data_IF_254816546638
#
_entry.id   IF_254816546638
#
_cell.length_a   1.000
_cell.length_b   1.000
_cell.length_c   1.000
_cell.angle_alpha   90.00
_cell.angle_beta   90.00
_cell.angle_gamma   90.00
#
_symmetry.space_group_name_H-M   'P 1'
#
loop_
_entity.id
_entity.type
_entity.pdbx_description
1 polymer ?
#
# COMPACT_ATOMS: atom_id res chain seq x y z
N UNK A 1 -17.10 -15.76 46.20
CA UNK A 1 -17.24 -15.78 44.88
C UNK A 1 -16.79 -16.34 44.03
N UNK A 2 -17.17 -17.82 43.54
CA UNK A 2 -16.16 -18.61 42.74
C UNK A 2 -16.33 -18.13 41.25
N UNK A 3 -15.13 -18.32 40.65
CA UNK A 3 -14.95 -18.23 39.53
C UNK A 3 -15.16 -19.33 38.49
N UNK A 4 -16.12 -19.57 37.33
CA UNK A 4 -16.57 -20.61 36.53
C UNK A 4 -15.08 -21.06 35.71
N UNK A 5 -15.07 -22.07 35.75
CA UNK A 5 -13.83 -22.60 35.12
C UNK A 5 -14.49 -23.29 33.92
N UNK A 6 -14.00 -22.35 32.68
CA UNK A 6 -14.68 -22.82 31.21
C UNK A 6 -13.23 -23.44 30.60
N UNK A 7 -13.75 -24.79 30.80
CA UNK A 7 -13.02 -25.64 29.99
C UNK A 7 -14.15 -26.20 28.42
N UNK A 8 -13.68 -25.10 27.61
CA UNK A 8 -14.28 -25.53 26.31
C UNK A 8 -13.54 -26.60 25.59
N UNK A 9 -14.15 -27.54 25.51
CA UNK A 9 -13.90 -28.75 24.81
C UNK A 9 -13.48 -28.26 23.75
N UNK A 10 -12.15 -28.31 22.91
CA UNK A 10 -12.14 -28.10 21.61
C UNK A 10 -11.78 -29.58 20.38
N UNK A 11 -13.08 -29.67 19.89
CA UNK A 11 -13.05 -30.92 19.13
C UNK A 11 -11.94 -30.70 18.02
N UNK A 12 -10.71 -31.36 18.02
CA UNK A 12 -9.89 -31.78 16.79
C UNK A 12 -11.16 -31.91 15.50
N UNK A 13 -11.23 -31.40 14.21
CA UNK A 13 -11.64 -31.50 12.99
C UNK A 13 -11.05 -33.17 12.21
N UNK A 14 -11.50 -33.74 11.85
CA UNK A 14 -11.23 -34.58 11.03
C UNK A 14 -10.43 -34.53 10.08
N UNK A 15 -9.72 -35.39 9.35
CA UNK A 15 -8.65 -35.76 8.42
C UNK A 15 -9.56 -35.67 7.24
N UNK A 16 -10.29 -34.97 6.55
CA UNK A 16 -11.22 -35.13 5.92
C UNK A 16 -10.18 -35.08 4.44
N UNK A 17 -9.82 -35.83 3.39
CA UNK A 17 -8.96 -36.16 2.30
C UNK A 17 -9.03 -34.63 1.25
N UNK A 18 -7.95 -34.15 1.45
CA UNK A 18 -7.28 -32.70 0.89
C UNK A 18 -6.94 -33.11 -0.35
N UNK A 19 -7.74 -33.73 -1.31
CA UNK A 19 -7.71 -34.18 -2.51
C UNK A 19 -7.55 -32.63 -3.19
N UNK A 20 -6.04 -32.41 -3.66
CA UNK A 20 -5.66 -31.64 -4.22
C UNK A 20 -6.44 -30.92 -5.91
N UNK A 21 -6.97 -30.39 -5.42
CA UNK A 21 -8.02 -29.62 -6.70
C UNK A 21 -6.89 -28.35 -7.66
N UNK A 22 -6.05 -29.25 -8.61
CA UNK A 22 -5.12 -28.37 -9.55
C UNK A 22 -6.04 -27.66 -10.14
N UNK A 23 -6.76 -26.66 -9.72
CA UNK A 23 -7.66 -25.80 -10.71
C UNK A 23 -6.57 -25.12 -12.02
N UNK A 24 -7.21 -25.77 -13.38
CA UNK A 24 -5.94 -25.20 -14.07
C UNK A 24 -6.61 -23.56 -14.41
N UNK A 25 -5.42 -22.60 -13.82
CA UNK A 25 -5.31 -21.67 -14.55
C UNK A 25 -5.41 -21.57 -15.88
N UNK A 26 -6.33 -20.73 -16.25
CA UNK A 26 -6.35 -20.60 -18.08
C UNK A 26 -5.51 -19.50 -17.83
N UNK A 27 -3.84 -19.85 -18.05
CA UNK A 27 -3.14 -18.75 -18.48
C UNK A 27 -3.32 -17.49 -19.96
N UNK A 28 -4.80 -17.16 -19.54
CA UNK A 28 -4.52 -15.88 -20.11
C UNK A 28 -3.47 -15.16 -20.67
N UNK A 29 -3.28 -15.22 -21.84
CA UNK A 29 -1.81 -14.81 -22.66
C UNK A 29 -1.82 -13.05 -22.17
N UNK A 30 -1.37 -12.83 -21.16
CA UNK A 30 -1.52 -11.08 -21.19
C UNK A 30 -0.10 -10.60 -21.89
N UNK A 31 -0.04 -11.17 -23.20
CA UNK A 31 1.41 -11.18 -23.70
C UNK A 31 1.30 -9.34 -24.12
N UNK A 32 2.54 -8.98 -23.66
CA UNK A 32 3.03 -7.43 -24.06
C UNK A 32 2.69 -6.33 -22.58
N UNK A 33 2.98 -6.45 -21.55
CA UNK A 33 3.45 -5.60 -20.84
C UNK A 33 4.48 -4.68 -21.62
N UNK A 34 4.22 -3.80 -22.52
CA UNK A 34 4.73 -2.72 -23.63
C UNK A 34 5.77 -1.94 -22.60
N UNK A 35 7.31 -3.07 -22.44
CA UNK A 35 8.76 -1.58 -22.09
C UNK A 35 8.10 -0.81 -20.98
N UNK A 36 7.91 -1.64 -19.58
CA UNK A 36 7.41 -0.87 -18.55
C UNK A 36 8.36 -0.38 -17.79
N UNK A 37 8.28 0.57 -17.43
CA UNK A 37 9.48 1.35 -16.67
C UNK A 37 9.96 0.23 -15.24
N UNK A 38 11.23 0.04 -15.36
CA UNK A 38 11.11 -0.87 -14.07
C UNK A 38 11.14 -0.42 -12.73
N UNK A 39 10.37 -1.08 -12.53
CA UNK A 39 9.46 -0.79 -10.96
C UNK A 39 10.27 -1.82 -9.72
N UNK A 40 10.60 -0.90 -8.69
CA UNK A 40 10.91 -1.67 -7.18
C UNK A 40 9.12 -1.92 -6.28
N UNK A 41 9.20 -2.33 -6.34
CA UNK A 41 7.87 -3.04 -5.47
C UNK A 41 8.21 -3.65 -3.98
N UNK A 42 7.29 -2.58 -2.77
CA UNK A 42 7.80 -3.62 -1.76
C UNK A 42 6.10 -3.87 -0.87
N UNK A 43 5.90 -4.94 -1.27
CA UNK A 43 4.81 -5.71 -0.19
C UNK A 43 4.87 -6.30 0.91
N UNK A 44 3.88 -5.43 1.75
CA UNK A 44 3.69 -5.75 3.28
C UNK A 44 2.67 -6.26 3.30
N UNK A 45 3.20 -7.42 4.17
CA UNK A 45 2.15 -8.71 4.13
C UNK A 45 1.48 -8.59 5.96
N UNK A 46 0.29 -8.29 6.25
CA UNK A 46 -0.37 -8.36 7.38
C UNK A 46 0.04 -9.81 7.85
N UNK A 47 1.17 -9.99 9.35
CA UNK A 47 0.94 -11.05 9.62
C UNK A 47 -0.09 -11.84 10.65
N UNK A 48 -0.47 -10.88 11.21
CA UNK A 48 -1.96 -11.13 12.36
C UNK A 48 -3.36 -10.97 11.44
N UNK A 49 -3.63 -12.41 11.30
CA UNK A 49 -5.37 -11.97 10.83
C UNK A 49 -5.94 -12.80 11.33
N UNK A 50 -7.53 -12.04 11.63
CA UNK A 50 -8.36 -12.78 12.58
C UNK A 50 -8.99 -13.93 12.19
N UNK A 51 -8.50 -14.36 10.79
CA UNK A 51 -8.67 -15.27 10.47
C UNK A 51 -7.74 -16.72 10.71
N UNK A 52 -6.49 -16.42 11.30
CA UNK A 52 -5.04 -17.32 12.16
C UNK A 52 -4.17 -17.17 10.54
N UNK A 53 -3.01 -18.51 10.70
CA UNK A 53 -2.14 -18.77 9.84
C UNK A 53 -2.51 -19.07 8.22
N UNK A 54 -4.07 -19.68 8.16
CA UNK A 54 -4.26 -20.21 7.31
C UNK A 54 -4.08 -18.88 6.00
N UNK A 55 -4.98 -17.88 6.55
CA UNK A 55 -5.17 -16.42 5.63
C UNK A 55 -4.00 -16.21 5.81
N UNK A 56 -3.07 -15.74 6.55
CA UNK A 56 -1.45 -15.50 6.44
C UNK A 56 -0.97 -16.01 5.10
N UNK A 57 -1.09 -17.41 5.04
CA UNK A 57 -0.69 -18.02 3.77
C UNK A 57 -1.09 -18.03 2.87
N UNK A 58 -2.45 -17.85 2.40
CA UNK A 58 -3.02 -17.22 1.21
C UNK A 58 -2.96 -16.16 1.13
N UNK A 59 -2.44 -15.14 1.83
CA UNK A 59 -1.54 -13.88 1.49
C UNK A 59 -0.08 -13.86 0.81
N UNK A 60 0.54 -14.83 1.50
CA UNK A 60 1.56 -14.97 0.72
C UNK A 60 1.67 -15.59 -0.69
N UNK A 61 1.01 -16.90 -1.12
CA UNK A 61 0.29 -17.28 -2.29
C UNK A 61 0.00 -16.21 -3.24
N UNK A 62 -0.81 -15.48 -2.77
CA UNK A 62 -0.90 -14.11 -3.59
C UNK A 62 0.00 -13.45 -3.93
N UNK A 63 1.00 -12.93 -3.17
CA UNK A 63 2.51 -12.68 -3.30
C UNK A 63 2.90 -13.24 -4.11
N UNK A 64 3.14 -14.80 -3.75
CA UNK A 64 3.86 -15.95 -4.82
C UNK A 64 3.27 -15.48 -6.43
N UNK A 65 1.94 -15.83 -6.35
CA UNK A 65 1.30 -15.07 -7.11
C UNK A 65 1.45 -14.41 -8.51
N UNK A 66 1.50 -13.08 -7.51
CA UNK A 66 2.39 -11.78 -8.31
C UNK A 66 3.74 -11.84 -9.11
N UNK A 67 4.51 -12.23 -8.71
CA UNK A 67 5.67 -12.48 -8.95
C UNK A 67 6.20 -13.59 -9.18
N UNK A 68 5.30 -14.52 -9.70
CA UNK A 68 5.39 -15.42 -10.86
C UNK A 68 5.10 -14.59 -12.38
N UNK A 69 3.91 -13.58 -12.02
CA UNK A 69 3.53 -13.29 -13.47
C UNK A 69 4.55 -11.73 -13.81
N UNK A 70 5.32 -11.44 -12.93
CA UNK A 70 6.56 -10.20 -12.95
C UNK A 70 7.61 -10.85 -13.44
N UNK A 71 8.17 -9.94 -14.48
CA UNK A 71 9.38 -10.25 -15.01
C UNK A 71 10.49 -9.51 -14.24
N UNK A 72 11.48 -10.54 -13.56
CA UNK A 72 12.39 -9.95 -12.81
C UNK A 72 13.43 -10.81 -12.84
N UNK A 73 14.82 -10.07 -13.71
CA UNK A 73 14.77 -8.65 -14.38
C UNK A 73 13.89 -8.15 -15.20
N UNK A 74 13.21 -6.76 -14.92
CA UNK A 74 14.03 -5.54 -14.49
C UNK A 74 13.44 -5.31 -13.73
N UNK A 75 12.21 -5.54 -12.89
CA UNK A 75 11.58 -5.53 -12.05
C UNK A 75 12.39 -6.13 -10.64
N UNK A 76 12.13 -5.02 -9.68
CA UNK A 76 12.54 -5.85 -7.80
C UNK A 76 11.34 -5.54 -7.32
N UNK A 77 11.02 -7.00 -6.35
CA UNK A 77 10.41 -7.26 -5.01
C UNK A 77 11.28 -7.18 -3.80
N UNK A 78 10.79 -6.29 -2.58
CA UNK A 78 10.80 -6.59 -1.56
C UNK A 78 9.90 -7.19 -0.84
N UNK A 79 9.68 -8.08 0.32
CA UNK A 79 8.57 -8.89 1.20
C UNK A 79 9.05 -8.49 3.00
N UNK A 80 7.82 -8.13 3.67
CA UNK A 80 7.71 -7.58 4.58
C UNK A 80 6.37 -7.91 5.49
N UNK A 81 7.00 -9.32 6.62
CA UNK A 81 5.84 -9.29 7.55
C UNK A 81 5.57 -8.41 7.95
N UNK A 82 4.31 -7.66 8.78
CA UNK A 82 4.19 -6.71 9.59
C UNK A 82 3.38 -7.11 10.82
N UNK A 83 3.65 -6.40 11.80
CA UNK A 83 3.19 -7.10 13.36
C UNK A 83 4.70 -7.17 13.85
N UNK A 84 5.83 -8.15 13.37
CA UNK A 84 7.17 -7.77 14.43
C UNK A 84 7.74 -6.70 13.14
N UNK A 85 7.40 -6.25 11.67
CA UNK A 85 8.24 -6.06 11.09
C UNK A 85 9.59 -6.61 10.52
N UNK A 86 9.46 -7.98 10.61
CA UNK A 86 10.55 -9.36 10.37
C UNK A 86 10.56 -8.99 8.59
N UNK A 87 11.33 -8.62 8.27
CA UNK A 87 11.67 -8.75 6.61
C UNK A 87 11.86 -10.36 5.83
N UNK A 88 10.93 -10.60 5.20
CA UNK A 88 10.79 -11.88 4.47
C UNK A 88 12.24 -11.87 3.28
N UNK A 89 12.10 -10.65 2.66
CA UNK A 89 13.17 -10.71 1.71
C UNK A 89 13.51 -9.03 1.67
N UNK A 90 14.56 -8.72 1.15
CA UNK A 90 15.03 -7.49 0.69
C UNK A 90 14.45 -7.78 -0.60
N UNK A 91 14.71 -6.08 -1.12
CA UNK A 91 14.51 -6.11 -2.78
C UNK A 91 15.44 -6.54 -3.73
N UNK A 92 15.02 -7.70 -4.61
CA UNK A 92 15.60 -8.42 -4.80
C UNK A 92 15.09 -8.55 -6.72
N UNK A 93 15.85 -8.87 -7.43
CA UNK A 93 15.38 -9.31 -9.20
C UNK A 93 15.85 -10.82 -9.32
N UNK A 94 16.09 -11.81 -8.47
CA UNK A 94 16.36 -13.10 -8.07
C UNK A 94 14.77 -13.54 -7.79
N UNK A 95 13.96 -13.92 -8.84
CA UNK A 95 12.33 -14.75 -8.74
C UNK A 95 12.57 -15.83 -8.02
N UNK A 96 13.98 -16.71 -8.01
CA UNK A 96 13.62 -17.74 -7.35
C UNK A 96 14.04 -18.06 -5.89
N UNK A 97 14.94 -17.03 -5.45
CA UNK A 97 14.98 -16.66 -3.78
C UNK A 97 14.31 -16.24 -3.67
N UNK A 98 13.57 -15.18 -4.06
CA UNK A 98 12.57 -14.55 -3.36
C UNK A 98 11.69 -15.56 -2.86
N UNK A 99 11.10 -16.05 -4.23
CA UNK A 99 9.74 -17.30 -3.95
C UNK A 99 9.96 -18.32 -2.87
N UNK A 100 11.18 -18.75 -2.59
CA UNK A 100 11.66 -19.45 -1.77
C UNK A 100 11.55 -18.50 -0.20
N UNK A 101 11.90 -17.39 -0.45
CA UNK A 101 12.10 -16.51 1.02
C UNK A 101 10.31 -16.41 1.52
N UNK A 102 9.78 -16.55 0.30
CA UNK A 102 7.92 -16.17 0.65
C UNK A 102 7.31 -17.51 1.18
N UNK A 103 7.98 -18.84 0.70
CA UNK A 103 7.73 -20.02 0.97
C UNK A 103 7.79 -20.65 2.29
N UNK A 104 9.01 -20.25 2.99
CA UNK A 104 9.95 -20.84 3.95
C UNK A 104 9.38 -19.42 4.98
N UNK A 105 8.34 -18.09 5.14
CA UNK A 105 8.33 -17.09 5.71
C UNK A 105 6.97 -17.96 6.68
N UNK A 106 7.97 -17.40 8.10
CA UNK A 106 6.97 -18.40 9.44
C UNK A 106 5.22 -17.12 9.54
N UNK A 107 4.80 -17.96 10.04
CA UNK A 107 3.63 -17.16 10.89
C UNK A 107 4.22 -16.74 12.18
N UNK A 108 3.62 -15.32 12.58
CA UNK A 108 3.55 -15.02 13.35
C UNK A 108 2.58 -14.31 14.79
N UNK A 109 2.56 -15.39 15.96
CA UNK A 109 1.52 -15.01 16.57
C UNK A 109 1.78 -13.37 17.61
N UNK A 110 1.09 -12.54 17.03
CA UNK A 110 1.38 -11.27 17.60
C UNK A 110 0.58 -10.63 18.15
N UNK A 111 0.06 -9.51 19.10
CA UNK A 111 -0.98 -8.95 19.45
C UNK A 111 -1.70 -8.07 18.77
N UNK A 112 -1.10 -7.22 17.58
CA UNK A 112 -1.54 -6.35 17.33
C UNK A 112 -1.11 -5.88 16.16
N UNK A 113 -1.88 -5.74 14.72
CA UNK A 113 -1.34 -5.21 13.36
C UNK A 113 -0.78 -3.50 13.96
N UNK A 114 0.23 -3.25 13.43
CA UNK A 114 0.88 -1.92 13.49
C UNK A 114 1.31 -1.66 11.74
N UNK A 115 0.41 -0.72 11.25
CA UNK A 115 0.80 -0.19 9.77
C UNK A 115 2.06 0.65 9.71
N UNK A 116 2.08 1.29 11.01
CA UNK A 116 3.08 2.51 10.86
C UNK A 116 4.87 1.62 10.39
N UNK A 117 4.94 0.97 11.07
CA UNK A 117 6.62 -0.07 11.28
C UNK A 117 6.70 -0.55 9.81
N UNK A 118 5.89 -1.25 9.18
CA UNK A 118 6.15 -1.88 7.90
C UNK A 118 6.08 -0.58 6.93
N UNK A 119 5.53 0.41 7.00
CA UNK A 119 5.67 1.65 6.02
C UNK A 119 6.57 2.04 5.89
N UNK A 120 7.42 2.37 7.47
CA UNK A 120 8.57 3.00 7.43
C UNK A 120 9.65 2.05 7.21
N UNK A 121 9.70 1.21 7.38
CA UNK A 121 10.46 -0.01 6.81
C UNK A 121 10.41 -0.06 4.89
N UNK A 122 10.01 0.21 4.98
CA UNK A 122 9.63 0.19 2.87
C UNK A 122 10.21 1.37 2.89
N UNK A 123 10.32 2.72 3.06
CA UNK A 123 10.52 3.76 3.09
C UNK A 123 12.00 4.16 2.73
N UNK A 124 12.55 2.76 3.92
CA UNK A 124 14.44 2.88 4.38
C UNK A 124 14.76 1.73 3.15
N UNK A 125 13.44 1.08 2.59
CA UNK A 125 14.68 0.30 2.02
C UNK A 125 14.47 0.90 0.49
N UNK A 126 13.36 1.70 0.10
CA UNK A 126 13.29 2.27 -0.99
C UNK A 126 14.71 3.20 -1.06
N UNK A 127 14.93 4.08 -0.13
CA UNK A 127 15.85 5.01 0.40
C UNK A 127 17.20 4.49 -0.11
N UNK A 128 17.44 3.28 0.20
CA UNK A 128 18.90 2.46 -0.10
C UNK A 128 19.62 2.23 -0.59
N UNK A 129 18.43 2.22 -1.72
CA UNK A 129 18.90 1.97 -3.82
C UNK A 129 19.17 3.20 -4.44
N UNK A 130 18.43 4.13 -3.17
CA UNK A 130 18.99 5.65 -4.17
C UNK A 130 20.74 5.80 -3.70
N UNK A 131 21.23 5.61 -2.80
CA UNK A 131 22.91 5.95 -3.04
C UNK A 131 23.05 4.88 -4.14
N UNK A 132 22.83 4.15 -4.72
CA UNK A 132 23.82 3.05 -5.41
C UNK A 132 23.36 2.52 -7.20
N UNK A 133 22.43 3.36 -7.31
CA UNK A 133 22.26 3.27 -9.00
C UNK A 133 21.49 4.37 -9.50
N UNK A 134 21.81 4.45 -10.42
CA UNK A 134 21.52 5.53 -11.79
C UNK A 134 19.80 5.68 -11.51
N UNK A 135 19.28 5.94 -10.12
CA UNK A 135 17.94 5.49 -9.87
C UNK A 135 16.75 6.44 -10.27
N UNK A 136 16.90 7.08 -11.35
CA UNK A 136 16.34 8.21 -12.07
C UNK A 136 15.18 7.66 -12.84
N UNK A 137 14.96 6.30 -13.36
CA UNK A 137 13.80 5.68 -13.80
C UNK A 137 13.59 5.13 -13.60
N UNK A 138 13.34 4.43 -12.30
CA UNK A 138 12.69 3.08 -11.56
C UNK A 138 11.46 3.71 -10.84
N UNK A 139 9.85 3.45 -11.70
CA UNK A 139 9.09 3.52 -10.55
C UNK A 139 8.99 3.15 -9.19
N UNK A 140 8.63 3.26 -7.87
CA UNK A 140 8.27 2.29 -6.88
C UNK A 140 6.92 2.85 -6.29
N UNK A 141 6.62 1.48 -5.59
CA UNK A 141 5.25 1.18 -5.16
C UNK A 141 5.39 0.81 -3.97
N UNK A 142 4.35 0.93 -2.84
CA UNK A 142 4.02 -0.21 -1.91
C UNK A 142 2.62 -0.39 -1.66
N UNK A 143 2.92 -2.17 -1.27
CA UNK A 143 2.15 -2.73 -1.54
C UNK A 143 1.58 -3.37 -0.33
N UNK A 144 0.11 -2.93 0.44
CA UNK A 144 -0.17 -3.23 1.96
C UNK A 144 -1.52 -3.98 1.51
N UNK A 145 -1.14 -5.76 1.84
CA UNK A 145 -2.19 -6.60 2.00
C UNK A 145 -2.60 -6.76 3.50
N UNK A 146 -3.99 -6.65 3.86
CA UNK A 146 -4.80 -6.79 5.47
C UNK A 146 -5.91 -7.21 5.24
N UNK A 147 -6.39 -7.27 6.13
CA UNK A 147 -7.42 -7.94 6.65
C UNK A 147 -8.55 -6.76 7.19
N UNK A 148 -9.33 -6.47 8.17
CA UNK A 148 -10.29 -5.90 8.56
C UNK A 148 -10.24 -5.39 9.89
N UNK A 149 -8.01 -5.56 10.02
CA UNK A 149 -8.04 -4.49 11.21
C UNK A 149 -7.44 -3.51 11.19
N UNK A 150 -7.84 -2.90 12.55
CA UNK A 150 -6.78 -1.20 12.35
C UNK A 150 -5.83 -1.38 12.90
N UNK A 151 -4.94 -0.35 12.12
CA UNK A 151 -3.67 -0.06 12.86
C UNK A 151 -3.47 0.28 14.38
N UNK A 152 -2.77 -0.24 15.19
CA UNK A 152 -3.16 0.03 16.61
C UNK A 152 -2.48 2.01 16.99
N UNK A 153 -1.90 2.55 15.65
CA UNK A 153 -1.42 3.83 16.24
C UNK A 153 -1.67 4.32 14.56
N UNK A 154 -3.07 4.69 13.80
CA UNK A 154 -3.18 4.88 13.04
C UNK A 154 -2.78 6.85 12.40
N UNK A 155 -2.42 7.48 14.01
CA UNK A 155 -1.97 8.50 13.36
C UNK A 155 -0.18 8.83 13.06
N UNK A 156 0.53 7.61 13.38
CA UNK A 156 2.11 7.66 12.99
C UNK A 156 2.04 6.93 11.74
N UNK A 157 0.81 5.64 11.47
CA UNK A 157 0.75 5.63 9.86
C UNK A 157 0.49 6.21 9.10
N UNK A 158 -0.13 7.17 9.46
CA UNK A 158 -0.95 8.57 8.11
C UNK A 158 0.83 9.25 8.23
N UNK A 159 1.03 9.58 9.28
CA UNK A 159 3.02 9.73 8.89
C UNK A 159 3.47 9.36 8.77
N UNK A 160 3.73 8.45 8.10
CA UNK A 160 4.46 7.28 7.34
C UNK A 160 4.13 7.37 6.00
N UNK A 161 2.76 7.18 5.95
CA UNK A 161 2.02 7.11 4.88
C UNK A 161 2.29 8.16 3.47
N UNK A 162 1.91 9.44 4.38
CA UNK A 162 2.22 10.59 3.90
C UNK A 162 3.50 10.75 3.45
N UNK A 163 4.50 10.63 4.38
CA UNK A 163 6.32 10.40 3.80
C UNK A 163 6.66 9.64 2.75
N UNK A 164 5.86 8.58 2.78
CA UNK A 164 6.17 7.51 1.14
C UNK A 164 5.30 8.61 0.26
N UNK A 165 3.97 9.35 0.42
CA UNK A 165 3.29 10.26 -0.94
C UNK A 165 4.23 11.40 -1.32
N UNK A 166 4.51 11.83 0.05
CA UNK A 166 5.75 12.71 -0.56
C UNK A 166 6.73 12.68 -1.35
N UNK A 167 7.57 11.64 -1.18
CA UNK A 167 8.71 10.92 -2.04
C UNK A 167 8.50 10.54 -3.38
N UNK A 168 7.07 10.30 -4.05
CA UNK A 168 6.21 9.79 -4.87
C UNK A 168 6.55 8.05 -5.01
N UNK A 169 5.88 7.62 -3.76
CA UNK A 169 6.15 6.56 -3.72
C UNK A 169 4.52 6.16 -3.85
N UNK A 170 3.72 5.60 -4.49
CA UNK A 170 2.18 5.56 -3.92
C UNK A 170 2.07 4.39 -3.22
N UNK A 171 0.69 4.33 -2.58
CA UNK A 171 0.23 3.34 -1.82
C UNK A 171 -0.64 2.40 -2.54
N UNK A 172 -0.73 1.14 -2.38
CA UNK A 172 -1.60 0.72 -3.06
C UNK A 172 -2.05 -0.35 -1.54
N UNK A 173 -3.31 -0.90 -1.66
CA UNK A 173 -4.13 -2.43 -0.71
C UNK A 173 -4.94 -3.03 -1.25
N UNK A 174 -4.46 -4.19 -0.72
CA UNK A 174 -5.65 -5.03 -0.75
C UNK A 174 -6.24 -5.53 0.52
N UNK A 175 -7.41 -5.01 0.69
CA UNK A 175 -7.87 -5.22 1.80
C UNK A 175 -8.83 -6.67 1.68
N UNK A 176 -8.98 -7.38 2.91
CA UNK A 176 -9.65 -8.74 2.71
C UNK A 176 -10.68 -9.12 4.48
N UNK A 177 -11.95 -9.23 3.49
CA UNK A 177 -12.57 -8.99 4.75
C UNK A 177 -13.59 -7.64 4.97
N UNK A 178 -14.48 -7.64 5.46
CA UNK A 178 -15.33 -6.63 5.78
C UNK A 178 -16.31 -6.64 4.99
N UNK A 179 -17.49 -5.87 5.24
CA UNK A 179 -18.49 -5.66 3.64
C UNK A 179 -17.53 -4.01 2.97
N UNK A 180 -17.06 -3.05 3.56
CA UNK A 180 -16.64 -2.07 3.14
C UNK A 180 -15.07 -1.75 3.78
N UNK A 181 -14.25 -0.95 2.66
CA UNK A 181 -12.80 -1.00 2.90
C UNK A 181 -12.91 -0.07 4.44
N UNK A 182 -12.28 -0.67 5.04
CA UNK A 182 -11.76 0.21 6.82
C UNK A 182 -11.46 1.25 6.65
N UNK A 183 -11.89 1.85 7.99
CA UNK A 183 -11.69 3.29 8.19
C UNK A 183 -10.33 3.89 7.89
N UNK A 184 -9.26 3.39 8.80
CA UNK A 184 -7.83 3.51 8.24
C UNK A 184 -7.46 2.90 7.28
N UNK A 185 -7.69 1.85 6.23
CA UNK A 185 -6.99 2.21 5.00
C UNK A 185 -7.63 3.75 4.27
N UNK A 186 -8.87 4.34 4.55
CA UNK A 186 -9.37 5.52 3.51
C UNK A 186 -8.86 6.52 4.15
N UNK A 187 -7.93 6.74 6.42
CA UNK A 187 -7.43 7.62 6.01
C UNK A 187 -6.13 7.34 5.55
N UNK A 188 -5.36 6.67 5.48
CA UNK A 188 -4.18 6.70 4.40
C UNK A 188 -4.02 6.95 3.10
N UNK A 189 -5.53 6.42 2.73
CA UNK A 189 -5.93 6.97 1.42
C UNK A 189 -7.04 8.15 1.32
N UNK A 190 -6.45 9.30 1.44
CA UNK A 190 -7.83 10.13 1.52
C UNK A 190 -8.14 10.55 0.19
N UNK A 191 -7.66 10.76 -0.58
CA UNK A 191 -7.87 10.33 -2.54
C UNK A 191 -8.11 9.13 -2.94
N UNK A 192 -8.73 8.05 -1.62
CA UNK A 192 -8.75 6.64 -2.33
C UNK A 192 -10.04 6.44 -3.63
N UNK A 193 -8.99 6.77 -4.38
CA UNK A 193 -10.11 6.49 -5.46
C UNK A 193 -10.31 4.95 -5.41
N UNK A 194 -10.85 4.10 -6.77
CA UNK A 194 -10.81 2.62 -6.85
C UNK A 194 -9.77 2.33 -7.10
N UNK A 195 -8.54 2.91 -8.12
CA UNK A 195 -7.89 2.72 -8.32
C UNK A 195 -6.22 2.77 -7.06
N UNK A 196 -6.55 2.60 -6.11
CA UNK A 196 -5.74 2.89 -5.08
C UNK A 196 -5.66 1.14 -4.33
N UNK A 197 -7.17 0.98 -3.88
CA UNK A 197 -7.91 -0.25 -3.06
C UNK A 197 -8.17 -1.55 -4.01
N UNK A 198 -8.10 -2.26 -3.56
CA UNK A 198 -8.82 -4.08 -4.07
C UNK A 198 -8.98 -4.41 -2.65
N UNK A 199 -10.27 -4.22 -2.53
CA UNK A 199 -11.16 -5.01 -1.82
C UNK A 199 -11.61 -6.10 -1.64
N UNK A 200 -11.49 -7.34 -1.20
CA UNK A 200 -11.38 -8.61 -1.20
C UNK A 200 -12.86 -9.06 0.08
N UNK A 201 -14.03 -9.71 -0.38
CA UNK A 201 -14.76 -10.10 0.56
C UNK A 201 -14.18 -10.49 1.77
N UNK A 202 -13.57 -11.78 1.65
CA UNK A 202 -12.82 -12.58 2.24
C UNK A 202 -11.41 -13.71 1.67
N UNK A 203 -10.74 -14.16 2.39
CA UNK A 203 -10.13 -14.97 2.17
C UNK A 203 -10.03 -16.12 0.50
N UNK A 204 -11.37 -16.53 0.39
CA UNK A 204 -11.72 -17.28 -0.62
C UNK A 204 -11.13 -16.95 -1.92
N UNK A 205 -11.04 -15.56 -2.09
CA UNK A 205 -11.23 -14.44 -3.36
C UNK A 205 -9.93 -14.36 -3.71
N UNK A 206 -8.92 -14.60 -2.48
CA UNK A 206 -7.38 -13.98 -2.88
C UNK A 206 -6.75 -15.01 -3.61
N UNK A 207 -6.73 -16.79 -4.58
CA UNK A 207 -6.61 -17.36 -5.37
C UNK A 207 -6.78 -16.67 -6.74
N UNK A 208 -7.95 -15.64 -6.73
CA UNK A 208 -8.39 -15.35 -8.00
C UNK A 208 -8.08 -13.80 -8.55
N UNK A 209 -7.64 -13.49 -7.85
CA UNK A 209 -6.89 -12.12 -7.18
C UNK A 209 -5.66 -11.59 -7.81
N UNK A 210 -5.17 -12.61 -8.20
CA UNK A 210 -3.43 -11.99 -8.62
C UNK A 210 -3.77 -11.67 -10.23
N UNK A 211 -4.74 -11.31 -10.60
CA UNK A 211 -4.71 -10.41 -12.15
C UNK A 211 -4.71 -8.94 -11.44
N UNK A 212 -5.90 -9.40 -10.51
CA UNK A 212 -6.37 -7.46 -10.26
C UNK A 212 -5.28 -7.06 -9.59
N UNK A 213 -4.37 -7.66 -8.41
CA UNK A 213 -3.32 -7.36 -7.88
C UNK A 213 -1.99 -6.68 -8.88
N UNK A 214 -2.21 -7.31 -9.91
CA UNK A 214 -0.60 -7.05 -10.74
C UNK A 214 -1.34 -5.46 -11.39
N UNK A 215 -2.55 -5.70 -11.75
CA UNK A 215 -3.24 -4.45 -12.36
C UNK A 215 -3.39 -2.92 -11.52
N UNK A 216 -3.14 -3.68 -10.57
CA UNK A 216 -3.41 -2.49 -9.29
C UNK A 216 -2.22 -1.94 -8.96
N UNK A 217 -1.39 -2.47 -8.75
CA UNK A 217 0.23 -2.10 -8.83
C UNK A 217 0.67 -1.74 -9.94
N UNK A 218 0.62 -2.29 -10.82
CA UNK A 218 1.45 -1.50 -12.68
C UNK A 218 1.07 -1.35 -13.44
N UNK A 219 -0.76 -1.34 -13.40
CA UNK A 219 -1.64 -0.72 -14.68
C UNK A 219 -1.18 0.65 -14.46
N UNK A 220 -0.98 1.63 -15.26
CA UNK A 220 -1.20 2.81 -15.36
C UNK A 220 -2.58 3.53 -14.70
N UNK A 221 -2.58 3.87 -13.88
CA UNK A 221 -3.65 5.06 -13.14
C UNK A 221 -4.06 5.62 -14.58
N UNK A 222 -5.42 5.30 -14.69
CA UNK A 222 -6.09 6.13 -15.90
C UNK A 222 -6.00 7.84 -14.74
N UNK A 223 -5.09 8.64 -15.20
CA UNK A 223 -4.98 9.35 -15.27
C UNK A 223 -6.25 10.17 -16.06
N UNK A 224 -7.42 10.29 -15.52
CA UNK A 224 -8.73 11.05 -16.24
C UNK A 224 -8.01 12.79 -16.44
N UNK A 225 -7.00 12.67 -17.76
CA UNK A 225 -7.09 13.93 -17.89
C UNK A 225 -8.30 14.57 -18.34
N UNK A 226 -8.87 15.46 -17.52
CA UNK A 226 -10.02 15.61 -17.73
C UNK A 226 -9.41 17.05 -18.11
N UNK A 227 -9.29 16.88 -19.23
CA UNK A 227 -9.32 18.37 -19.95
C UNK A 227 -10.26 19.33 -19.72
N UNK A 228 -10.33 20.18 -18.79
CA UNK A 228 -11.02 21.17 -19.01
C UNK A 228 -10.45 21.99 -20.32
N UNK A 229 -11.17 21.19 -21.83
CA UNK A 229 -10.82 22.22 -22.49
C UNK A 229 -12.57 22.90 -22.53
N UNK A 230 -12.97 23.75 -22.01
CA UNK A 230 -13.82 24.82 -22.24
C UNK A 230 -13.09 26.02 -22.55
N UNK A 231 -13.03 26.06 -23.59
CA UNK A 231 -12.43 27.42 -24.07
C UNK A 231 -13.68 28.35 -23.92
N UNK A 232 -13.99 29.82 -23.19
CA UNK A 232 -14.49 30.69 -23.71
C UNK A 232 -14.01 31.60 -24.21
N UNK A 233 -13.72 31.38 -25.85
CA UNK A 233 -13.85 32.19 -26.34
C UNK A 233 -14.09 34.26 -26.19
N UNK A 234 -13.14 35.33 -26.59
CA UNK A 234 -13.15 36.54 -26.02
C UNK A 234 -14.83 37.52 -27.40
N UNK A 235 -15.23 38.05 -26.74
CA UNK A 235 -16.13 39.23 -27.91
C UNK A 235 -15.89 40.13 -27.02
N UNK A 236 -15.35 40.77 -26.67
CA UNK A 236 -15.02 42.52 -27.22
C UNK A 236 -15.86 43.85 -26.86
N UNK A 237 -15.35 44.62 -26.22
CA UNK A 237 -15.29 46.05 -26.25
C UNK A 237 -16.24 46.43 -25.63
N UNK A 238 -15.54 47.57 -24.43
CA UNK A 238 -16.32 48.62 -23.74
C UNK A 238 -15.73 49.95 -23.64
N UNK A 239 -14.97 50.98 -24.29
CA UNK A 239 -14.26 51.48 -23.66
C UNK A 239 -15.10 52.76 -22.64
N UNK A 240 -14.30 53.40 -21.53
CA UNK A 240 -14.80 54.77 -20.89
C UNK A 240 -14.04 55.18 -19.75
N UNK A 241 -13.41 56.21 -19.99
CA UNK A 241 -12.81 57.31 -19.38
C UNK A 241 -12.60 56.96 -17.59
N UNK A 242 -11.28 57.55 -17.19
CA UNK A 242 -10.85 58.45 -16.25
C UNK A 242 -11.59 59.01 -14.86
N UNK A 243 -11.32 58.93 -13.76
CA UNK A 243 -10.75 59.87 -12.88
C UNK A 243 -9.85 59.47 -11.68
N UNK A 244 -8.75 60.36 -11.74
CA UNK A 244 -8.17 60.88 -10.59
C UNK A 244 -8.18 60.23 -8.90
N UNK A 245 -7.56 60.76 -8.27
CA UNK A 245 -6.55 60.03 -6.75
C UNK A 245 -7.13 60.79 -5.74
N UNK A 246 -6.32 59.81 -4.38
CA UNK A 246 -6.40 60.17 -3.22
C UNK A 246 -6.95 58.96 -2.72
N UNK A 247 -5.74 58.46 -1.30
CA UNK A 247 -5.20 59.68 -0.57
C UNK A 247 -4.46 58.36 0.50
N UNK A 248 -3.52 58.85 1.02
CA UNK A 248 -2.86 58.78 2.70
C UNK A 248 -3.63 57.94 3.31
N UNK A 249 -3.08 56.79 4.25
CA UNK A 249 -2.54 56.92 5.58
C UNK A 249 -1.88 55.46 6.52
N UNK A 250 -0.37 55.31 6.67
CA UNK A 250 0.21 55.05 7.77
C UNK A 250 -0.49 53.82 8.73
N UNK A 251 0.22 52.83 8.85
CA UNK A 251 0.80 52.76 10.16
C UNK A 251 1.80 51.62 10.63
N UNK A 252 3.14 51.60 10.79
CA UNK A 252 3.84 50.20 11.33
C UNK A 252 3.19 50.17 13.02
N UNK A 253 3.56 49.05 13.42
CA UNK A 253 4.18 48.67 14.26
C UNK A 253 5.25 47.41 14.70
N UNK A 254 6.36 47.52 14.52
CA UNK A 254 7.34 47.04 15.59
C UNK A 254 7.10 46.45 17.20
N UNK A 255 8.05 45.20 17.38
CA UNK A 255 7.69 44.98 18.75
C UNK A 255 7.20 43.37 18.96
N UNK A 256 7.72 42.50 18.96
CA UNK A 256 8.78 42.51 20.37
C UNK A 256 9.38 41.25 20.61
N UNK A 257 10.81 40.55 21.75
CA UNK A 257 11.81 40.08 21.51
C UNK A 257 11.54 39.35 23.41
N UNK A 258 11.82 38.24 23.10
CA UNK A 258 11.87 37.21 24.26
C UNK A 258 12.68 36.20 24.03
N UNK A 259 13.21 35.44 24.00
CA UNK A 259 14.65 35.08 25.31
C UNK A 259 14.16 34.69 26.33
N UNK A 260 14.71 33.60 27.06
CA UNK A 260 14.60 33.00 28.27
C UNK A 260 13.40 31.46 28.49
N UNK A 261 14.15 30.58 29.02
CA UNK A 261 15.08 30.10 29.77
C UNK A 261 15.67 28.61 29.60
N UNK A 262 16.79 28.30 29.68
CA UNK A 262 17.26 26.70 30.64
C UNK A 262 16.71 26.30 31.78
N UNK A 263 16.12 24.93 31.41
CA UNK A 263 16.23 24.37 33.15
C UNK A 263 16.71 23.00 32.55
#
# INVERSE_FOLDING_TARGET
>A
GERPDVKEAWQEPGDEDAASVVVPVHMASCASATAESPMDLIACVESRTAAGEDTYRKYLTLVQGMVRQLELPPNRVAVVAYGSGRVISHLTDDKQALLKSIQAAPFEHLEEPDMARPLRGASRMLQVVDGNTTAESRRRAVLVICGNACSQDISQAQAEAKSLKDKGMPLKFIQVGGEEVCSDVRSLLPDASSANVLHLRGPKELPGAVGDAVRLVFGEGEEEDEKADEVKEDDGKGQGRAHSPGGLSTRSPTGETGELSSG
#
